data_IF_332736443637
#
_entry.id   IF_332736443637
#
_cell.length_a   1.000
_cell.length_b   1.000
_cell.length_c   1.000
_cell.angle_alpha   90.00
_cell.angle_beta   90.00
_cell.angle_gamma   90.00
#
_symmetry.space_group_name_H-M   'P 1'
#
loop_
_entity.id
_entity.type
_entity.pdbx_description
1 polymer ?
#
# COMPACT_ATOMS: atom_id res chain seq x y z
N UNK A 1 -9.18 12.70 13.55
CA UNK A 1 -8.50 14.06 13.03
C UNK A 1 -9.01 14.05 11.08
N UNK A 2 -9.12 14.73 10.59
CA UNK A 2 -9.72 14.91 8.96
C UNK A 2 -8.73 14.91 7.77
N UNK A 3 -8.72 14.12 7.05
CA UNK A 3 -7.78 13.60 6.19
C UNK A 3 -6.76 15.37 5.15
N UNK A 4 -7.90 16.49 5.52
CA UNK A 4 -7.34 17.72 4.94
C UNK A 4 -5.82 18.41 5.78
N UNK A 5 -6.09 17.96 7.12
CA UNK A 5 -5.41 18.22 8.05
C UNK A 5 -4.19 17.74 8.25
N UNK A 6 -4.32 16.01 7.48
CA UNK A 6 -3.05 15.35 7.48
C UNK A 6 -2.34 15.51 6.65
N UNK A 7 -3.15 16.00 5.40
CA UNK A 7 -2.23 16.02 3.69
C UNK A 7 -1.78 17.20 4.10
N UNK A 8 -2.13 18.15 4.46
CA UNK A 8 -1.63 19.45 5.02
C UNK A 8 -0.60 19.51 5.58
N UNK A 9 -0.25 18.87 7.27
CA UNK A 9 0.42 19.23 7.43
C UNK A 9 1.41 17.70 7.94
N UNK A 10 1.35 17.14 6.96
CA UNK A 10 2.40 15.73 7.59
C UNK A 10 2.44 15.40 5.59
N UNK A 11 3.71 14.63 5.80
CA UNK A 11 4.70 13.98 4.99
C UNK A 11 3.96 12.53 4.25
N UNK A 12 3.52 12.39 3.08
CA UNK A 12 3.01 11.25 2.66
C UNK A 12 4.48 9.94 2.18
N UNK A 13 5.17 9.75 3.67
CA UNK A 13 6.19 8.23 3.10
C UNK A 13 5.96 7.62 2.31
N UNK A 14 4.80 7.36 2.51
CA UNK A 14 4.52 5.87 1.03
C UNK A 14 4.30 6.30 -0.32
N UNK A 15 4.10 7.95 -0.29
CA UNK A 15 4.72 8.35 -1.90
C UNK A 15 5.97 8.00 -2.85
N UNK A 16 5.89 7.41 -3.69
CA UNK A 16 6.41 6.95 -4.94
C UNK A 16 7.53 7.96 -5.26
N UNK A 17 7.31 9.13 -5.44
CA UNK A 17 8.02 10.25 -5.60
C UNK A 17 9.05 10.56 -4.47
N UNK A 18 9.42 10.21 -2.93
CA UNK A 18 10.01 10.37 -2.32
C UNK A 18 11.10 8.74 -2.45
N UNK A 19 11.08 8.38 -3.42
CA UNK A 19 11.53 7.13 -3.44
C UNK A 19 11.49 6.10 -2.55
N UNK A 20 9.91 5.57 -2.02
CA UNK A 20 9.65 4.65 -1.67
C UNK A 20 8.87 3.14 -2.37
N UNK A 21 9.19 2.52 -2.54
CA UNK A 21 9.08 1.16 -3.41
C UNK A 21 8.54 -0.18 -2.78
N UNK A 22 7.59 -0.84 -3.40
CA UNK A 22 7.57 -2.16 -3.07
C UNK A 22 8.49 -3.27 -2.83
N UNK A 23 8.78 -3.53 -1.52
CA UNK A 23 9.59 -4.75 -1.69
C UNK A 23 9.57 -6.40 -1.65
N UNK A 24 7.98 -6.22 -0.91
CA UNK A 24 8.00 -7.81 -1.27
C UNK A 24 5.85 -7.72 -1.32
N UNK A 25 5.43 -8.58 -1.67
CA UNK A 25 3.73 -8.82 -1.77
C UNK A 25 3.72 -10.12 -1.70
N UNK A 26 2.36 -10.61 -1.22
CA UNK A 26 2.09 -12.03 -0.93
C UNK A 26 1.32 -12.17 -2.26
N UNK A 27 0.37 -11.54 -3.32
CA UNK A 27 -0.30 -11.79 -4.17
C UNK A 27 -0.12 -10.22 -4.86
N UNK A 28 -0.68 -10.02 -6.04
CA UNK A 28 -1.30 -8.70 -6.69
C UNK A 28 -1.54 -8.96 -8.35
N UNK A 29 -2.17 -10.45 -8.08
CA UNK A 29 -2.78 -10.52 -9.23
C UNK A 29 -3.25 -9.85 -9.97
N UNK A 30 -4.85 -9.08 -9.58
CA UNK A 30 -5.80 -8.25 -10.16
C UNK A 30 -5.01 -6.89 -9.84
N UNK A 31 -4.37 -6.54 -8.65
CA UNK A 31 -4.05 -4.98 -9.53
C UNK A 31 -2.69 -4.85 -8.35
N UNK A 32 -1.88 -4.12 -9.08
CA UNK A 32 -0.45 -3.88 -8.71
C UNK A 32 -0.51 -3.16 -7.40
N UNK A 33 0.47 -3.90 -6.25
CA UNK A 33 0.95 -3.47 -4.78
C UNK A 33 1.25 -1.71 -5.11
N UNK A 34 2.14 -1.51 -6.16
CA UNK A 34 2.81 -0.04 -6.63
C UNK A 34 1.84 0.84 -6.44
N UNK A 35 0.59 0.60 -6.93
CA UNK A 35 -0.81 1.32 -6.82
C UNK A 35 -0.76 1.92 -5.57
N UNK A 36 -0.24 1.22 -4.34
CA UNK A 36 -0.23 2.20 -2.65
C UNK A 36 0.40 2.96 -2.85
N UNK A 37 1.51 3.36 -3.64
CA UNK A 37 2.85 4.58 -3.69
C UNK A 37 2.39 5.64 -4.27
N UNK A 38 1.26 5.71 -5.30
CA UNK A 38 0.91 6.96 -5.97
C UNK A 38 0.58 8.59 -5.27
N UNK A 39 0.61 9.60 -5.41
CA UNK A 39 -0.03 10.42 -3.99
C UNK A 39 -1.60 10.73 -4.57
N UNK A 40 -1.93 10.55 -5.45
CA UNK A 40 -3.29 10.89 -6.40
C UNK A 40 -4.63 10.20 -5.68
N UNK A 41 -5.47 11.28 -5.28
CA UNK A 41 -6.78 10.30 -4.34
C UNK A 41 -6.87 8.98 -5.79
N UNK A 42 -7.49 8.51 -5.08
CA UNK A 42 -8.42 6.73 -5.86
C UNK A 42 -9.12 7.42 -6.75
N UNK A 43 -9.17 6.67 -7.91
CA UNK A 43 -10.39 7.01 -8.62
C UNK A 43 -11.09 5.96 -8.82
N UNK A 44 -12.01 5.85 -10.04
CA UNK A 44 -12.88 4.61 -10.24
C UNK A 44 -13.04 4.96 -12.26
N UNK A 45 -12.87 4.16 -12.72
CA UNK A 45 -12.99 3.78 -14.60
C UNK A 45 -13.96 3.04 -14.77
N UNK A 46 -15.20 3.33 -14.86
CA UNK A 46 -16.49 2.52 -15.34
C UNK A 46 -15.81 1.84 -16.44
N UNK A 47 -16.13 0.61 -17.01
CA UNK A 47 -15.57 -0.26 -18.17
C UNK A 47 -14.51 -0.44 -18.73
N UNK A 48 -13.53 -0.17 -17.87
CA UNK A 48 -12.41 -0.25 -17.96
C UNK A 48 -11.74 -1.74 -17.32
N UNK A 49 -11.26 -2.30 -18.25
CA UNK A 49 -10.57 -4.03 -17.74
C UNK A 49 -9.06 -3.86 -18.05
N UNK A 50 -8.37 -4.74 -17.17
CA UNK A 50 -6.91 -5.24 -17.62
C UNK A 50 -7.22 -6.73 -17.63
N UNK A 51 -5.64 -6.61 -17.48
CA UNK A 51 -5.53 -7.92 -18.25
C UNK A 51 -6.25 -9.21 -17.94
N UNK A 52 -6.54 -8.81 -16.22
CA UNK A 52 -7.01 -10.38 -15.08
C UNK A 52 -8.43 -9.86 -14.27
N UNK A 53 -9.09 -8.68 -15.16
CA UNK A 53 -10.28 -8.24 -15.18
C UNK A 53 -10.50 -6.65 -14.50
N UNK A 54 -11.39 -6.36 -13.91
CA UNK A 54 -12.20 -5.10 -13.79
C UNK A 54 -10.67 -4.28 -13.27
N UNK A 55 -10.75 -2.96 -14.15
CA UNK A 55 -9.91 -2.22 -13.25
C UNK A 55 -10.00 -1.20 -12.18
N UNK A 56 -9.14 -1.46 -11.06
CA UNK A 56 -9.21 -1.19 -9.67
C UNK A 56 -7.96 -0.38 -9.13
N UNK A 57 -8.52 0.92 -8.77
CA UNK A 57 -7.19 1.82 -8.57
C UNK A 57 -6.58 1.21 -7.02
N UNK A 58 -5.84 0.27 -6.55
CA UNK A 58 -5.45 -0.25 -5.72
C UNK A 58 -4.71 -1.17 -5.86
N UNK A 59 -3.89 -1.59 -4.79
CA UNK A 59 -3.35 -3.36 -4.82
C UNK A 59 -4.71 -4.14 -4.22
N UNK A 60 -4.65 -4.99 -5.54
CA UNK A 60 -5.96 -6.20 -5.25
C UNK A 60 -5.54 -7.62 -5.58
N UNK A 61 -5.33 -8.42 -4.46
CA UNK A 61 -4.96 -10.19 -4.53
C UNK A 61 -6.32 -10.48 -4.93
N UNK A 62 -5.75 -12.00 -5.25
CA UNK A 62 -6.78 -13.03 -5.30
C UNK A 62 -7.52 -13.45 -4.29
N UNK A 63 -8.85 -13.87 -4.25
CA UNK A 63 -8.98 -14.67 -3.11
C UNK A 63 -8.17 -15.48 -2.27
N UNK A 64 -7.73 -15.37 -0.72
CA UNK A 64 -7.15 -16.68 -0.05
C UNK A 64 -8.16 -17.40 0.00
N UNK A 65 -7.93 -18.74 -0.37
CA UNK A 65 -8.64 -20.21 0.17
C UNK A 65 -7.58 -20.81 1.09
N UNK A 66 -6.34 -20.50 1.23
CA UNK A 66 -5.44 -21.23 2.48
C UNK A 66 -5.66 -20.45 3.60
N UNK A 67 -5.11 -20.57 4.71
CA UNK A 67 -5.19 -20.00 6.40
C UNK A 67 -3.73 -18.95 5.74
N UNK A 68 -4.16 -17.77 6.74
CA UNK A 68 -3.07 -16.56 6.45
C UNK A 68 -3.50 -15.25 5.64
N UNK A 69 -2.80 -14.21 6.02
CA UNK A 69 -2.96 -13.24 5.66
C UNK A 69 -2.18 -12.81 4.07
N UNK A 70 -3.02 -12.23 3.30
CA UNK A 70 -2.49 -11.26 2.65
C UNK A 70 -1.67 -10.28 3.08
N UNK A 71 -0.26 -9.39 2.62
CA UNK A 71 0.65 -8.70 3.09
C UNK A 71 1.37 -8.24 1.97
N UNK A 72 2.20 -6.92 2.05
CA UNK A 72 2.72 -6.28 1.88
C UNK A 72 3.92 -4.88 2.25
N UNK A 73 5.21 -5.38 1.96
CA UNK A 73 6.10 -5.09 2.57
C UNK A 73 6.82 -3.65 1.44
N UNK A 74 6.79 -2.29 2.67
CA UNK A 74 7.25 -1.55 1.07
C UNK A 74 8.22 -0.76 2.56
N UNK A 75 9.52 -0.30 1.48
CA UNK A 75 10.37 0.09 1.78
C UNK A 75 10.56 2.05 1.47
N UNK A 76 10.17 2.76 2.78
CA UNK A 76 10.18 3.86 2.82
C UNK A 76 12.10 4.67 1.96
N UNK A 77 11.28 5.44 1.17
CA UNK A 77 12.35 6.32 0.60
C UNK A 77 13.56 6.79 1.72
N UNK A 78 12.36 7.89 2.32
CA UNK A 78 13.20 8.59 3.31
C UNK A 78 12.84 8.10 4.65
N UNK A 79 14.02 8.08 5.67
CA UNK A 79 13.56 8.04 7.13
C UNK A 79 12.77 9.10 7.57
N UNK A 80 11.63 8.56 8.77
CA UNK A 80 11.32 9.43 9.09
C UNK A 80 10.19 8.76 10.50
N UNK A 81 9.34 9.61 10.77
CA UNK A 81 8.55 9.59 12.32
C UNK A 81 7.00 9.12 11.39
N UNK A 82 6.24 7.81 11.89
CA UNK A 82 5.06 7.41 11.34
C UNK A 82 4.15 7.65 12.48
N UNK A 83 3.28 9.26 12.35
CA UNK A 83 2.36 9.86 13.18
C UNK A 83 0.87 9.01 12.84
N UNK A 84 0.53 8.57 11.88
CA UNK A 84 -0.68 8.55 11.05
C UNK A 84 -0.71 7.42 10.08
N UNK A 85 -1.54 6.45 9.89
CA UNK A 85 -1.29 5.70 8.74
C UNK A 85 -2.88 5.49 8.08
N UNK A 86 -3.51 5.99 6.64
CA UNK A 86 -4.66 5.95 6.45
C UNK A 86 -4.51 4.54 5.40
N UNK A 87 -5.73 3.69 5.85
CA UNK A 87 -6.04 2.67 4.81
C UNK A 87 -7.26 2.74 3.92
N UNK A 88 -6.78 3.06 2.93
CA UNK A 88 -8.18 3.85 2.14
C UNK A 88 -8.62 2.38 0.98
N UNK A 89 -9.76 2.11 1.56
CA UNK A 89 -10.53 1.21 0.79
C UNK A 89 -11.68 1.35 -0.59
N UNK A 90 -11.22 2.75 -0.88
CA UNK A 90 -12.44 3.32 -1.76
C UNK A 90 -12.70 2.62 -3.08
N UNK A 91 -13.84 2.42 -3.50
CA UNK A 91 -14.10 1.75 -4.47
C UNK A 91 -14.26 0.11 -4.51
N UNK A 92 -13.40 -0.11 -3.84
CA UNK A 92 -13.65 -1.60 -3.24
C UNK A 92 -14.71 -2.06 -2.61
N UNK A 93 -15.85 -2.13 -3.02
CA UNK A 93 -17.30 -2.24 -2.04
C UNK A 93 -17.49 -4.03 -1.85
N UNK A 94 -17.14 -4.60 -1.05
CA UNK A 94 -17.57 -5.92 -0.89
C UNK A 94 -16.53 -6.91 -0.99
N UNK A 95 -15.20 -6.45 -1.12
CA UNK A 95 -14.15 -7.22 -1.15
C UNK A 95 -12.62 -6.89 -0.93
N UNK A 96 -13.21 -5.43 0.36
CA UNK A 96 -12.16 -4.87 1.21
C UNK A 96 -11.60 -5.67 2.33
N UNK A 97 -10.88 -5.76 2.66
CA UNK A 97 -10.61 -6.61 4.00
C UNK A 97 -11.02 -6.18 4.89
N UNK A 98 -11.48 -6.87 6.29
CA UNK A 98 -12.64 -6.50 7.61
C UNK A 98 -11.44 -5.64 8.60
N UNK A 99 -10.02 -6.32 8.25
CA UNK A 99 -8.62 -5.86 9.15
C UNK A 99 -7.70 -5.46 8.51
N UNK A 100 -6.87 -4.83 9.25
CA UNK A 100 -5.62 -4.60 8.62
C UNK A 100 -4.56 -4.58 9.75
N UNK A 101 -3.33 -4.85 9.86
CA UNK A 101 -2.20 -4.02 10.83
C UNK A 101 -1.14 -3.63 10.00
N UNK A 102 -0.49 -2.98 10.66
CA UNK A 102 1.16 -2.49 10.58
C UNK A 102 1.72 -2.22 11.28
N UNK A 103 2.89 -2.84 10.82
CA UNK A 103 4.44 -3.18 11.72
C UNK A 103 5.44 -2.12 11.00
N UNK A 104 5.95 -1.61 11.71
CA UNK A 104 6.98 -0.21 11.09
C UNK A 104 8.12 -0.75 11.66
N UNK A 105 9.52 -0.94 11.04
CA UNK A 105 10.88 -1.71 11.51
C UNK A 105 11.92 -0.96 11.07
N UNK A 106 12.88 -0.71 11.68
CA UNK A 106 14.16 0.29 11.30
C UNK A 106 14.99 -0.75 10.43
N UNK A 107 15.40 -0.22 9.16
CA UNK A 107 16.42 -1.07 7.93
C UNK A 107 18.18 -0.54 8.59
N UNK A 108 18.51 -1.37 9.28
CA UNK A 108 20.10 -0.80 9.43
C UNK A 108 20.98 -0.43 8.28
N UNK A 109 20.96 -1.57 7.49
CA UNK A 109 22.05 -1.38 6.68
C UNK A 109 21.47 -1.45 5.02
N UNK A 110 21.89 -0.36 3.86
CA UNK A 110 21.72 -0.07 2.88
C UNK A 110 22.02 -1.30 2.12
N UNK A 111 22.80 -1.63 2.78
CA UNK A 111 23.50 -2.95 1.22
C UNK A 111 22.99 -4.21 1.89
N UNK A 112 22.46 -4.62 2.71
CA UNK A 112 21.69 -5.93 3.09
C UNK A 112 20.06 -5.48 3.21
N UNK A 113 19.26 -5.59 1.91
CA UNK A 113 17.97 -5.01 1.51
C UNK A 113 17.13 -5.92 2.40
N UNK A 114 17.25 -7.00 3.08
CA UNK A 114 16.62 -7.83 4.07
C UNK A 114 16.93 -7.80 5.36
N UNK A 115 18.15 -6.76 6.06
CA UNK A 115 17.95 -6.90 7.04
C UNK A 115 17.47 -5.91 8.00
N UNK A 116 16.28 -6.30 8.08
CA UNK A 116 15.19 -5.60 8.49
C UNK A 116 15.24 -5.90 10.72
N UNK A 117 15.50 -4.85 11.62
CA UNK A 117 15.00 -5.24 12.75
C UNK A 117 13.55 -4.69 12.98
N UNK A 118 13.02 -5.40 13.60
CA UNK A 118 11.74 -5.10 14.16
C UNK A 118 11.40 -4.74 15.72
#
# INVERSE_FOLDING_TARGET
>A
MNKKYIQKNYINLCSKVLGTKIHRFSDQFFGSASRLLKEEQPIFKEGVYDKNGKWMDGWETRRKRIEGNDYVTIKLGLPGKINFAEIDTSYFNGNQPQYASIDACLLYTSDAADDVEC
#
